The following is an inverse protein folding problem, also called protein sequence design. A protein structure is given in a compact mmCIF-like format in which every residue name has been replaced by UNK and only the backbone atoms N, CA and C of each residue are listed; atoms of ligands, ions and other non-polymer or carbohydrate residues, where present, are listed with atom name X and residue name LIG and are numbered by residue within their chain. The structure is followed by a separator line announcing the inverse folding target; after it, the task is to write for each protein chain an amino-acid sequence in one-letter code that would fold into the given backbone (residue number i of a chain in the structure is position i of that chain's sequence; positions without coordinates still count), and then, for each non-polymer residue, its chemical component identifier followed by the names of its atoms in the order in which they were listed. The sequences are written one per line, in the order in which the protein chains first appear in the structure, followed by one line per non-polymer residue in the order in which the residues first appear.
data_IF_644983093966
#
_entry.id   IF_644983093966
#
_cell.length_a   1.000
_cell.length_b   1.000
_cell.length_c   1.000
_cell.angle_alpha   90.00
_cell.angle_beta   90.00
_cell.angle_gamma   90.00
#
_symmetry.space_group_name_H-M   'P 1'
#
loop_
_entity.id
_entity.type
_entity.pdbx_description
1 polymer ?
#
# COMPACT_ATOMS: atom_id res chain seq x y z
N UNK A 1 7.29 40.04 0.99
CA UNK A 1 6.68 39.29 -0.49
C UNK A 1 5.71 38.27 0.37
N UNK A 2 4.51 38.46 0.31
CA UNK A 2 3.34 37.28 0.68
C UNK A 2 3.39 36.69 -0.66
N UNK A 3 3.81 35.53 -0.88
CA UNK A 3 4.07 34.36 -1.99
C UNK A 3 1.96 33.70 -1.90
N UNK A 4 2.01 34.26 -2.82
CA UNK A 4 -0.24 33.79 -2.78
C UNK A 4 -0.29 32.70 -3.90
N UNK A 5 0.68 31.75 -2.54
CA UNK A 5 0.70 30.03 -3.39
C UNK A 5 -0.64 29.71 -3.78
N UNK A 6 -1.04 29.71 -5.17
CA UNK A 6 -2.11 29.39 -5.81
C UNK A 6 -2.46 27.73 -5.23
N UNK A 7 -3.43 27.84 -3.99
CA UNK A 7 -3.33 26.59 -3.46
C UNK A 7 -4.67 25.77 -4.69
N UNK A 8 -3.50 24.65 -4.76
CA UNK A 8 -4.78 23.74 -6.29
C UNK A 8 -5.94 23.51 -5.63
N UNK A 9 -6.88 23.07 -6.54
CA UNK A 9 -8.12 23.20 -6.37
C UNK A 9 -8.48 21.72 -5.73
N UNK A 10 -8.76 21.77 -4.78
CA UNK A 10 -8.98 20.22 -3.93
C UNK A 10 -9.80 19.20 -5.05
N UNK A 11 -10.45 19.58 -5.70
CA UNK A 11 -11.06 18.60 -6.45
C UNK A 11 -10.11 17.95 -7.70
N UNK A 12 -9.38 19.13 -8.22
CA UNK A 12 -7.55 18.59 -8.85
C UNK A 12 -6.67 17.63 -7.53
N UNK A 13 -6.49 18.28 -6.68
CA UNK A 13 -5.88 17.12 -5.38
C UNK A 13 -5.97 15.80 -5.59
N UNK A 14 -7.75 15.57 -5.57
CA UNK A 14 -8.65 14.00 -5.19
C UNK A 14 -8.52 13.29 -6.85
N UNK A 15 -8.66 13.90 -7.75
CA UNK A 15 -8.20 13.23 -9.39
C UNK A 15 -6.89 13.16 -9.72
N UNK A 16 -6.35 13.57 -8.95
CA UNK A 16 -4.92 12.86 -8.64
C UNK A 16 -4.80 11.99 -8.01
N UNK A 17 -4.68 12.40 -6.79
CA UNK A 17 -4.59 10.86 -5.89
C UNK A 17 -5.35 9.57 -6.49
N UNK A 18 -6.37 9.72 -7.01
CA UNK A 18 -7.83 8.65 -7.30
C UNK A 18 -6.96 7.73 -8.33
N UNK A 19 -6.37 9.17 -9.69
CA UNK A 19 -5.63 7.93 -10.41
C UNK A 19 -4.35 7.83 -10.34
N UNK A 20 -3.74 7.96 -9.20
CA UNK A 20 -2.37 7.31 -9.26
C UNK A 20 -2.87 5.94 -8.34
N UNK A 21 -3.53 6.32 -7.43
CA UNK A 21 -4.17 4.64 -6.41
C UNK A 21 -4.94 4.04 -7.60
N UNK A 22 -5.85 4.26 -8.22
CA UNK A 22 -6.48 3.28 -9.28
C UNK A 22 -5.39 2.84 -10.17
N UNK A 23 -4.69 3.69 -10.67
CA UNK A 23 -4.20 3.09 -12.21
C UNK A 23 -2.86 2.32 -11.10
N UNK A 24 -1.89 3.43 -10.25
CA UNK A 24 -1.06 2.37 -9.83
C UNK A 24 -1.46 0.88 -9.36
N UNK A 25 -2.27 0.82 -8.44
CA UNK A 25 -2.45 -0.29 -7.84
C UNK A 25 -3.36 -1.33 -8.78
N UNK A 26 -4.03 -0.72 -10.08
CA UNK A 26 -4.43 -1.74 -10.94
C UNK A 26 -3.39 -2.61 -11.59
N UNK A 27 -2.20 -1.56 -12.36
CA UNK A 27 -1.13 -1.84 -12.65
C UNK A 27 -0.19 -2.62 -11.70
N UNK A 28 0.02 -2.71 -10.71
CA UNK A 28 1.10 -3.39 -9.90
C UNK A 28 0.42 -4.62 -8.85
N UNK A 29 -0.41 -4.77 -9.09
CA UNK A 29 -1.38 -5.58 -8.17
C UNK A 29 -2.36 -6.33 -8.85
N UNK A 30 -3.80 -5.65 -9.26
CA UNK A 30 -5.14 -6.50 -9.87
C UNK A 30 -4.43 -6.77 -11.13
N UNK A 31 -4.25 -5.91 -11.99
CA UNK A 31 -3.71 -7.30 -13.50
C UNK A 31 -2.64 -8.50 -13.28
N UNK A 32 -1.42 -8.26 -12.60
CA UNK A 32 -0.49 -9.35 -12.18
C UNK A 32 -1.09 -10.35 -11.55
N UNK A 33 -1.91 -10.36 -10.03
CA UNK A 33 -3.00 -10.85 -9.62
C UNK A 33 -4.15 -11.85 -10.41
N UNK A 34 -5.00 -10.83 -10.97
CA UNK A 34 -6.05 -11.85 -11.96
C UNK A 34 -5.61 -12.46 -13.27
N UNK A 35 -4.15 -12.30 -13.53
CA UNK A 35 -3.43 -13.10 -14.12
C UNK A 35 -3.14 -14.17 -13.86
N UNK A 36 -2.47 -14.44 -12.51
CA UNK A 36 -2.35 -15.54 -11.61
C UNK A 36 -3.12 -16.35 -11.10
N UNK A 37 -4.62 -15.99 -11.14
CA UNK A 37 -5.74 -16.71 -11.03
C UNK A 37 -6.05 -17.70 -12.35
N UNK A 38 -5.86 -17.53 -13.14
CA UNK A 38 -6.20 -18.52 -14.62
C UNK A 38 -5.06 -19.66 -13.91
N UNK A 39 -3.80 -18.72 -13.80
CA UNK A 39 -2.58 -20.20 -14.22
C UNK A 39 -2.90 -20.68 -12.90
N UNK A 40 -3.14 -20.44 -11.44
CA UNK A 40 -3.56 -21.06 -10.70
C UNK A 40 -4.68 -22.09 -10.63
N UNK A 41 -5.89 -21.61 -11.31
CA UNK A 41 -7.03 -22.84 -11.98
C UNK A 41 -6.34 -23.91 -12.84
N UNK A 42 -5.51 -23.43 -13.60
CA UNK A 42 -5.10 -24.90 -14.72
C UNK A 42 -4.26 -25.32 -14.18
N UNK A 43 -3.07 -24.73 -13.62
CA UNK A 43 -1.79 -25.81 -12.89
C UNK A 43 -1.79 -26.15 -11.61
N UNK A 44 -3.24 -25.60 -10.79
CA UNK A 44 -3.13 -26.22 -9.81
C UNK A 44 -1.69 -25.43 -8.77
N UNK A 45 -1.32 -24.30 -9.02
CA UNK A 45 -0.35 -23.52 -8.65
C UNK A 45 -0.35 -22.48 -8.82
N UNK A 46 0.41 -21.79 -7.84
CA UNK A 46 0.64 -19.89 -7.78
C UNK A 46 2.28 -19.63 -8.27
N UNK A 47 3.20 -20.73 -8.72
CA UNK A 47 4.51 -20.35 -8.95
C UNK A 47 5.59 -20.75 -7.91
N UNK A 48 6.55 -20.76 -8.04
CA UNK A 48 7.76 -21.09 -7.35
C UNK A 48 7.98 -20.19 -6.25
N UNK A 49 8.77 -20.82 -5.25
CA UNK A 49 9.05 -19.57 -3.53
C UNK A 49 10.14 -18.92 -3.60
N UNK A 50 9.75 -17.49 -3.33
CA UNK A 50 11.04 -16.76 -3.36
C UNK A 50 12.09 -17.07 -2.60
N UNK A 51 11.50 -18.24 -1.83
CA UNK A 51 12.70 -18.67 -0.43
C UNK A 51 13.05 -19.98 -1.10
N UNK A 52 12.10 -20.86 -1.08
CA UNK A 52 12.86 -21.79 -1.84
C UNK A 52 13.57 -21.93 -3.24
N UNK A 53 13.13 -21.19 -4.37
CA UNK A 53 12.85 -21.20 -5.86
C UNK A 53 12.19 -22.51 -6.21
N UNK A 54 13.24 -23.61 -6.60
CA UNK A 54 12.91 -25.10 -7.43
C UNK A 54 13.36 -26.04 -6.35
N UNK A 55 13.64 -25.71 -5.35
CA UNK A 55 14.58 -26.49 -4.02
C UNK A 55 13.21 -27.17 -3.22
N UNK A 56 13.93 -28.31 -2.99
CA UNK A 56 12.75 -29.49 -2.19
C UNK A 56 12.49 -29.03 -0.61
N UNK A 57 13.75 -28.27 -0.37
CA UNK A 57 14.13 -27.83 1.41
C UNK A 57 14.28 -26.14 1.08
N UNK A 58 14.02 -25.61 2.01
CA UNK A 58 14.73 -24.38 2.59
C UNK A 58 16.45 -24.60 2.77
N UNK A 59 17.18 -23.13 2.71
CA UNK A 59 18.52 -22.65 3.51
C UNK A 59 18.31 -23.36 4.55
N UNK A 60 19.50 -23.33 4.45
CA UNK A 60 20.20 -23.33 6.31
C UNK A 60 20.29 -21.85 6.87
N UNK A 61 19.71 -21.44 8.11
CA UNK A 61 19.56 -19.85 8.36
C UNK A 61 20.85 -19.55 9.10
N UNK A 62 21.43 -18.55 7.56
CA UNK A 62 21.98 -17.51 7.68
C UNK A 62 22.40 -16.62 6.81
N UNK A 63 23.39 -15.28 7.93
CA UNK A 63 23.12 -14.25 7.07
C UNK A 63 23.50 -14.13 5.41
N UNK A 64 23.94 -14.93 4.97
CA UNK A 64 24.16 -14.99 3.65
C UNK A 64 22.72 -15.18 2.69
N UNK A 65 21.60 -16.59 3.69
CA UNK A 65 20.72 -16.96 2.96
C UNK A 65 19.48 -15.55 3.29
N UNK A 66 19.65 -14.99 4.40
CA UNK A 66 18.91 -13.58 4.74
C UNK A 66 19.12 -12.46 3.82
N UNK A 67 20.29 -12.04 3.52
CA UNK A 67 20.74 -10.96 2.42
C UNK A 67 20.15 -11.13 1.27
N UNK A 68 20.34 -13.01 0.42
CA UNK A 68 19.76 -13.65 -0.61
C UNK A 68 18.22 -13.32 -0.76
N UNK A 69 17.59 -13.35 0.40
CA UNK A 69 16.10 -13.30 1.03
C UNK A 69 15.46 -11.86 0.23
N UNK A 70 16.67 -10.95 1.28
CA UNK A 70 16.04 -9.77 0.74
C UNK A 70 16.01 -8.76 -0.37
N UNK A 71 17.30 -9.10 -0.95
CA UNK A 71 17.51 -9.09 -2.19
C UNK A 71 16.65 -9.10 -3.32
N UNK A 72 16.18 -10.55 -3.20
CA UNK A 72 15.24 -11.60 -4.18
C UNK A 72 13.88 -10.76 -3.51
N UNK A 73 12.79 -10.93 -2.44
CA UNK A 73 12.42 -10.20 -2.22
C UNK A 73 11.89 -8.83 -2.61
N UNK A 74 13.48 -7.99 -2.81
CA UNK A 74 13.54 -6.49 -2.98
C UNK A 74 12.97 -6.18 -4.53
N UNK A 75 13.38 -7.25 -4.90
CA UNK A 75 13.10 -6.91 -6.60
C UNK A 75 11.76 -8.14 -6.95
N UNK A 76 11.33 -8.41 -6.29
CA UNK A 76 10.05 -8.91 -6.41
C UNK A 76 9.09 -7.74 -6.03
N UNK A 77 9.22 -6.90 -5.09
CA UNK A 77 8.43 -5.53 -4.85
C UNK A 77 8.45 -4.48 -5.37
N UNK A 78 9.91 -3.88 -5.81
CA UNK A 78 9.95 -2.28 -5.63
C UNK A 78 9.14 -1.89 -6.62
N UNK A 79 8.26 -1.96 -7.43
CA UNK A 79 7.21 -1.26 -8.15
C UNK A 79 6.25 -1.06 -7.01
N UNK A 80 5.98 -1.97 -6.21
CA UNK A 80 4.76 -1.61 -5.12
C UNK A 80 5.80 -0.97 -4.29
N UNK A 81 6.64 -0.87 -3.61
CA UNK A 81 7.36 -0.42 -2.75
C UNK A 81 7.01 1.11 -2.87
N UNK A 82 7.71 1.44 -4.26
CA UNK A 82 7.90 3.00 -4.92
C UNK A 82 6.34 3.43 -5.04
N UNK A 83 5.52 2.16 -5.82
CA UNK A 83 3.56 2.93 -5.51
C UNK A 83 3.46 3.22 -4.38
N UNK A 84 3.35 2.28 -2.82
CA UNK A 84 3.38 2.78 -1.45
C UNK A 84 3.75 3.74 -1.00
N UNK A 85 5.22 4.36 -1.34
CA UNK A 85 5.83 5.61 -0.96
C UNK A 85 4.95 6.91 -1.76
N UNK A 86 5.07 6.83 -2.39
CA UNK A 86 4.08 7.78 -3.59
C UNK A 86 3.00 7.99 -3.48
N UNK A 87 2.38 7.20 -2.89
CA UNK A 87 0.75 7.09 -2.07
C UNK A 87 0.66 7.75 -0.98
N UNK A 88 1.61 7.90 0.13
CA UNK A 88 2.08 8.21 1.38
C UNK A 88 2.23 9.57 1.08
N UNK A 89 3.18 10.08 0.29
CA UNK A 89 3.38 11.28 -0.04
C UNK A 89 1.94 11.95 -0.68
N UNK A 90 1.41 11.53 -1.70
CA UNK A 90 0.89 12.02 -1.98
C UNK A 90 -1.05 12.02 -1.04
N UNK A 91 -0.80 11.34 -0.07
CA UNK A 91 -2.25 11.29 1.06
C UNK A 91 -1.37 12.78 1.34
N UNK A 92 -0.12 13.11 2.24
CA UNK A 92 0.34 14.24 2.49
C UNK A 92 0.22 15.41 1.70
N UNK A 93 0.40 15.23 0.57
CA UNK A 93 0.58 17.08 -0.71
C UNK A 93 -0.62 17.05 -1.32
N UNK A 94 -1.73 15.82 -1.34
CA UNK A 94 -2.99 16.34 -2.51
C UNK A 94 -3.84 16.41 -1.22
N UNK A 95 -4.30 15.33 -0.53
CA UNK A 95 -5.29 15.71 0.30
C UNK A 95 -6.08 16.24 1.19
N UNK A 96 -6.65 16.82 1.35
CA UNK A 96 -7.45 18.13 2.51
C UNK A 96 -7.44 17.43 3.91
N UNK A 97 -6.42 18.02 4.94
CA UNK A 97 -6.91 17.29 6.31
C UNK A 97 -8.31 17.23 6.91
N UNK A 98 -8.81 18.20 6.64
CA UNK A 98 -10.44 18.54 6.98
C UNK A 98 -10.79 16.67 6.72
N UNK A 99 -10.20 16.43 5.22
CA UNK A 99 -11.41 15.33 5.30
C UNK A 99 -11.12 14.07 5.97
N UNK A 100 -9.96 14.46 5.80
CA UNK A 100 -9.27 12.94 6.23
C UNK A 100 -9.53 12.44 7.88
N UNK A 101 -9.51 13.82 8.35
CA UNK A 101 -10.01 13.87 9.92
C UNK A 101 -11.48 13.69 10.38
N UNK A 102 -12.41 14.17 8.98
CA UNK A 102 -13.83 13.25 9.02
C UNK A 102 -14.02 12.09 8.70
N UNK A 103 -13.40 11.32 8.02
CA UNK A 103 -13.68 9.75 7.46
C UNK A 103 -12.87 9.39 8.71
N UNK A 104 -11.52 9.58 8.51
CA UNK A 104 -10.88 8.85 9.66
C UNK A 104 -10.50 9.59 10.96
N UNK A 105 -10.73 10.15 10.97
CA UNK A 105 -10.35 10.75 12.69
C UNK A 105 -11.24 10.71 13.89
N UNK A 106 -12.13 9.96 13.30
CA UNK A 106 -12.91 9.89 14.94
C UNK A 106 -12.44 8.52 15.73
N UNK A 107 -12.49 8.44 16.97
CA UNK A 107 -11.80 7.58 17.97
C UNK A 107 -13.10 6.45 17.65
N UNK A 108 -13.62 6.16 17.03
CA UNK A 108 -14.87 5.20 17.35
C UNK A 108 -14.75 3.81 16.02
N UNK A 109 -16.05 3.33 16.36
CA UNK A 109 -15.82 1.78 15.23
C UNK A 109 -15.83 1.98 13.80
N UNK A 110 -16.61 3.74 13.63
CA UNK A 110 -16.46 4.00 11.91
C UNK A 110 -15.19 4.60 11.39
N UNK A 111 -14.38 4.78 12.01
CA UNK A 111 -13.19 5.04 11.43
C UNK A 111 -12.25 3.85 11.05
N UNK A 112 -12.32 2.82 11.99
CA UNK A 112 -11.73 1.44 12.32
C UNK A 112 -12.30 1.07 11.09
N UNK A 113 -13.50 0.66 10.80
CA UNK A 113 -14.00 0.11 9.68
C UNK A 113 -13.86 0.56 8.42
N UNK A 114 -13.88 2.34 8.22
CA UNK A 114 -13.20 2.72 7.16
C UNK A 114 -11.74 2.75 6.70
N UNK A 115 -11.02 2.55 7.71
CA UNK A 115 -9.71 1.88 7.36
C UNK A 115 -9.13 0.48 7.32
N UNK A 116 -10.17 -0.19 7.52
CA UNK A 116 -10.92 -1.55 7.00
C UNK A 116 -10.78 -1.65 5.79
N UNK A 117 -11.90 -1.40 5.54
CA UNK A 117 -12.63 -1.05 3.97
C UNK A 117 -11.50 -0.51 3.13
N UNK A 118 -10.73 0.49 3.24
CA UNK A 118 -9.57 1.17 2.63
C UNK A 118 -8.40 0.35 2.37
N UNK A 119 -8.23 -0.88 3.35
CA UNK A 119 -7.06 -1.60 2.96
C UNK A 119 -7.31 -2.72 1.63
N UNK A 120 -8.33 -3.00 1.62
CA UNK A 120 -9.33 -4.05 0.49
C UNK A 120 -8.80 -3.83 -0.78
N UNK A 121 -8.51 -2.51 -1.19
CA UNK A 121 -8.58 -2.13 -2.80
C UNK A 121 -6.87 -2.36 -2.93
N UNK A 122 -5.85 -1.54 -1.55
CA UNK A 122 -4.89 -1.56 -1.67
C UNK A 122 -3.90 -2.97 -2.27
N UNK A 123 -3.92 -3.96 -1.18
CA UNK A 123 -3.92 -5.12 -0.86
C UNK A 123 -2.37 -5.30 -0.60
N UNK A 124 -1.59 -4.49 0.11
CA UNK A 124 -0.49 -3.62 -0.10
C UNK A 124 0.07 -4.66 1.21
N UNK A 125 1.65 -5.00 1.17
CA UNK A 125 2.21 -5.29 2.24
C UNK A 125 2.66 -4.88 3.41
N UNK A 126 3.20 -5.00 4.72
CA UNK A 126 3.41 -3.78 5.85
C UNK A 126 4.33 -2.80 5.22
N UNK A 127 5.25 -3.30 4.60
CA UNK A 127 6.29 -2.68 4.19
C UNK A 127 5.86 -1.06 3.18
N UNK A 128 4.53 -1.77 2.24
CA UNK A 128 4.39 -0.48 1.55
C UNK A 128 3.24 0.60 2.27
N UNK A 129 2.73 -0.32 3.02
CA UNK A 129 1.47 0.71 4.18
C UNK A 129 1.96 0.99 4.97
N UNK A 130 2.86 1.52 5.46
CA UNK A 130 3.77 1.95 6.45
C UNK A 130 3.93 3.78 6.15
N UNK A 131 4.45 3.81 4.99
CA UNK A 131 4.14 5.57 4.51
C UNK A 131 2.46 5.99 4.33
N UNK A 132 1.85 5.20 3.70
CA UNK A 132 0.15 5.79 3.70
C UNK A 132 -0.12 5.94 5.08
N UNK A 133 0.08 5.23 5.91
CA UNK A 133 0.17 5.03 7.25
C UNK A 133 0.27 6.07 8.16
N UNK A 134 1.56 6.21 7.78
CA UNK A 134 2.60 7.95 8.52
C UNK A 134 1.92 9.07 7.87
N UNK A 135 1.18 8.99 6.18
CA UNK A 135 0.98 9.87 5.74
C UNK A 135 -0.61 10.40 6.08
N UNK A 136 -1.31 9.32 6.65
CA UNK A 136 -2.87 9.13 6.94
C UNK A 136 -2.56 9.91 8.41
N UNK A 137 -1.71 9.82 9.35
CA UNK A 137 -1.54 10.19 10.62
C UNK A 137 -0.85 11.33 10.74
N UNK A 138 -0.44 11.92 9.77
CA UNK A 138 0.08 13.29 9.36
C UNK A 138 -1.02 14.19 8.80
N UNK A 139 -1.92 13.49 8.55
CA UNK A 139 -3.32 14.27 8.27
C UNK A 139 -4.20 14.08 9.40
N UNK A 140 -4.42 13.92 10.42
CA UNK A 140 -4.98 13.71 11.76
C UNK A 140 -5.95 12.48 11.66
N UNK A 141 -5.55 11.11 10.58
CA UNK A 141 -6.80 10.13 11.29
C UNK A 141 -6.21 9.45 12.22
N UNK A 142 -7.48 9.10 12.62
CA UNK A 142 -7.00 8.11 14.00
C UNK A 142 -6.15 7.43 14.41
N UNK A 143 -5.95 7.20 15.59
CA UNK A 143 -4.84 5.59 15.65
C UNK A 143 -5.49 4.21 15.15
N UNK A 144 -6.74 4.19 15.60
CA UNK A 144 -7.94 3.16 15.41
C UNK A 144 -7.92 3.35 13.54
N UNK A 145 -8.19 4.17 13.17
CA UNK A 145 -8.40 3.62 11.70
C UNK A 145 -7.13 3.44 11.26
N UNK A 146 -6.19 4.41 11.30
CA UNK A 146 -5.25 4.11 10.67
C UNK A 146 -4.15 2.67 11.35
N UNK A 147 -4.07 2.15 12.58
CA UNK A 147 -3.81 0.58 12.53
C UNK A 147 -4.66 -0.34 11.77
N UNK A 148 -6.03 -0.21 11.54
CA UNK A 148 -6.95 -1.05 10.60
C UNK A 148 -6.69 -1.18 9.69
N UNK A 149 -5.86 0.14 8.37
CA UNK A 149 -5.85 0.24 7.43
C UNK A 149 -4.46 -0.22 7.17
N UNK A 150 -3.50 -0.12 8.24
CA UNK A 150 -2.29 -0.66 8.28
C UNK A 150 -2.15 -2.50 8.43
N UNK A 151 -3.08 -3.25 9.53
CA UNK A 151 -3.22 -4.20 9.59
C UNK A 151 -4.44 -5.20 9.10
N UNK A 152 -5.00 -4.35 7.93
CA UNK A 152 -5.68 -4.93 7.04
C UNK A 152 -4.96 -5.01 5.73
N UNK A 153 -3.59 -4.65 5.99
CA UNK A 153 -2.68 -4.81 4.41
C UNK A 153 -1.16 -5.43 4.88
N UNK A 154 -2.05 -6.47 6.09
CA UNK A 154 -0.48 -7.31 6.84
C UNK A 154 -0.88 -9.01 6.45
#
# INVERSE_FOLDING_TARGET
MTTTRTQPSPALGWMTFLLIAVAGLFYVKWFPYYNKAFVAAEHHSIGQSILMGTSATAPEPSLKAALDYAWAYGKAIWQAMVLGLLLGSAVQALLPAHWVARVLGRTGFGSVAAGGLLSLPGMMCTCCAAPVVAGLRARHASPGGAVAFWLGNT
#
